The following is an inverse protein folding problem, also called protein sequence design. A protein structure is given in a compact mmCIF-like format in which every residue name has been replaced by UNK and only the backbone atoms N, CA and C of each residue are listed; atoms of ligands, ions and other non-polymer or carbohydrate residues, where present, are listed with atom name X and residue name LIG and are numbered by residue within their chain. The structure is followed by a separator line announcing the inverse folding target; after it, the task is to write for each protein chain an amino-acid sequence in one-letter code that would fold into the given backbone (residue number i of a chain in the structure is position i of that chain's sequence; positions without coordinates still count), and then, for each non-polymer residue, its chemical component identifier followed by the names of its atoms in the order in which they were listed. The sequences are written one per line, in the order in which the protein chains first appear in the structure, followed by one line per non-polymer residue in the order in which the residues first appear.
data_IF_211055106240
#
_entry.id   IF_211055106240
#
_cell.length_a   1.000
_cell.length_b   1.000
_cell.length_c   1.000
_cell.angle_alpha   90.00
_cell.angle_beta   90.00
_cell.angle_gamma   90.00
#
_symmetry.space_group_name_H-M   'P 1'
#
loop_
_entity.id
_entity.type
_entity.pdbx_description
1 polymer ?
#
# COMPACT_ATOMS: atom_id res chain seq x y z
N UNK A 1 -26.80 5.09 -10.15
CA UNK A 1 -26.01 5.48 -8.98
C UNK A 1 -24.77 5.48 -9.42
N UNK A 2 -24.25 7.03 -9.59
CA UNK A 2 -22.91 6.98 -9.70
C UNK A 2 -22.34 7.05 -8.61
N UNK A 3 -20.86 5.98 -8.72
CA UNK A 3 -20.09 6.11 -7.14
C UNK A 3 -19.52 7.53 -7.21
N UNK A 4 -19.79 7.76 -5.86
CA UNK A 4 -19.41 8.84 -5.62
C UNK A 4 -17.52 8.55 -5.13
N UNK A 5 -16.98 8.63 -5.84
CA UNK A 5 -15.59 7.89 -5.70
C UNK A 5 -15.30 9.25 -5.20
N UNK A 6 -14.83 9.63 -3.94
CA UNK A 6 -14.21 10.31 -3.19
C UNK A 6 -12.18 10.59 -3.30
N UNK A 7 -12.02 11.60 -4.44
CA UNK A 7 -11.08 11.63 -5.24
C UNK A 7 -9.34 11.73 -4.42
N UNK A 8 -9.58 12.35 -3.24
CA UNK A 8 -8.69 12.14 -2.13
C UNK A 8 -8.15 10.74 -1.55
N UNK A 9 -9.28 10.19 -0.99
CA UNK A 9 -9.55 8.85 -1.23
C UNK A 9 -8.59 7.60 -2.11
N UNK A 10 -8.82 8.14 -3.42
CA UNK A 10 -8.47 7.33 -4.59
C UNK A 10 -6.63 7.98 -4.70
N UNK A 11 -6.38 9.09 -4.08
CA UNK A 11 -4.70 9.43 -4.90
C UNK A 11 -4.43 8.71 -3.68
N UNK A 12 -4.50 8.80 -2.16
CA UNK A 12 -3.70 7.94 -0.78
C UNK A 12 -4.12 6.63 -1.13
N UNK A 13 -4.98 6.28 -1.83
CA UNK A 13 -4.71 4.89 -1.97
C UNK A 13 -3.78 3.91 -3.16
N UNK A 14 -3.84 4.70 -4.30
CA UNK A 14 -2.81 4.66 -4.79
C UNK A 14 -1.19 5.05 -4.58
N UNK A 15 -1.18 6.01 -4.06
CA UNK A 15 0.07 6.33 -3.14
C UNK A 15 0.95 5.07 -2.39
N UNK A 16 -0.52 4.87 -1.59
CA UNK A 16 -0.05 3.44 -0.43
C UNK A 16 0.60 2.00 -1.21
N UNK A 17 0.04 1.89 -2.46
CA UNK A 17 0.20 1.20 -3.07
C UNK A 17 1.81 1.61 -3.91
N UNK A 18 1.93 2.11 -4.58
CA UNK A 18 3.26 3.02 -5.18
C UNK A 18 3.92 2.77 -3.63
N UNK A 19 3.95 2.92 -2.83
CA UNK A 19 4.85 3.23 -1.57
C UNK A 19 5.15 1.33 -1.37
N UNK A 20 4.06 0.60 -1.06
CA UNK A 20 4.41 -0.67 -0.92
C UNK A 20 5.15 -1.22 -2.15
N UNK A 21 4.77 -1.11 -3.41
CA UNK A 21 5.70 -1.45 -4.40
C UNK A 21 7.11 -1.37 -4.41
N UNK A 22 7.55 -0.35 -3.76
CA UNK A 22 8.64 0.78 -3.43
C UNK A 22 9.69 -0.49 -2.60
N UNK A 23 8.80 -0.36 -1.66
CA UNK A 23 9.55 -0.95 0.08
C UNK A 23 9.58 -2.49 -0.65
N UNK A 24 8.77 -3.25 -1.72
CA UNK A 24 9.19 -4.84 -2.32
C UNK A 24 10.10 -5.06 -2.55
N UNK A 25 10.17 -3.62 -3.72
CA UNK A 25 11.81 -3.69 -4.58
C UNK A 25 12.90 -3.18 -3.70
N UNK A 26 12.89 -2.35 -2.56
CA UNK A 26 14.00 -1.81 -1.78
C UNK A 26 14.47 -3.47 -0.96
N UNK A 27 13.74 -3.96 -0.28
CA UNK A 27 13.59 -5.34 0.22
C UNK A 27 14.58 -6.34 -0.43
N UNK A 28 14.02 -6.64 -1.86
CA UNK A 28 15.18 -7.30 -2.96
C UNK A 28 15.94 -7.08 -3.18
N UNK A 29 16.16 -5.89 -3.34
CA UNK A 29 17.89 -4.90 -3.96
C UNK A 29 18.70 -5.36 -3.04
N UNK A 30 18.03 -5.22 -1.41
CA UNK A 30 18.60 -5.54 0.15
C UNK A 30 19.34 -7.19 -0.07
N UNK A 31 18.53 -7.88 -0.58
CA UNK A 31 18.34 -9.60 -0.90
C UNK A 31 19.82 -9.92 -1.27
N UNK A 32 19.41 -9.07 -2.92
CA UNK A 32 20.34 -9.22 -4.17
C UNK A 32 21.94 -8.64 -3.23
N UNK A 33 22.36 -7.29 -2.20
CA UNK A 33 23.53 -6.59 -1.95
C UNK A 33 24.09 -6.99 -1.07
N UNK A 34 23.35 -8.47 -0.21
CA UNK A 34 24.34 -9.63 0.20
C UNK A 34 24.87 -10.35 -0.34
N UNK A 35 23.66 -11.01 -1.23
CA UNK A 35 24.08 -11.90 -2.13
C UNK A 35 25.24 -11.80 -3.06
N UNK A 36 25.64 -10.27 -3.56
CA UNK A 36 26.98 -10.12 -4.31
C UNK A 36 27.69 -10.07 -3.19
N UNK A 37 27.56 -8.79 -2.18
CA UNK A 37 28.89 -8.61 -1.54
C UNK A 37 29.79 -9.83 -0.80
N UNK A 38 28.44 -10.91 -0.65
CA UNK A 38 29.10 -12.49 -0.51
C UNK A 38 29.71 -13.28 -1.44
N UNK A 39 29.26 -13.23 -2.80
CA UNK A 39 30.03 -13.28 -3.40
C UNK A 39 31.48 -12.60 -4.39
N UNK A 40 31.44 -11.86 -3.47
CA UNK A 40 32.87 -10.92 -3.80
C UNK A 40 32.49 -9.68 -5.51
N UNK A 41 31.23 -10.03 -5.43
CA UNK A 41 30.95 -9.51 -7.20
C UNK A 41 30.56 -7.91 -6.77
N UNK A 42 30.71 -7.12 -5.29
CA UNK A 42 30.75 -5.89 -5.43
C UNK A 42 32.10 -5.23 -4.71
N UNK A 43 32.67 -3.97 -5.13
CA UNK A 43 34.00 -3.76 -4.16
C UNK A 43 33.41 -3.24 -3.20
N UNK A 44 34.57 -2.98 -1.69
CA UNK A 44 33.91 -2.22 -0.84
C UNK A 44 33.35 -0.78 -1.04
N UNK A 45 33.84 0.29 -2.16
CA UNK A 45 33.27 0.91 -2.84
C UNK A 45 31.68 1.50 -3.21
N UNK A 46 31.95 -0.01 -3.72
CA UNK A 46 30.53 -0.03 -4.23
C UNK A 46 29.33 -0.27 -3.25
N UNK A 47 30.05 -1.07 -2.54
CA UNK A 47 28.75 -1.66 -0.83
C UNK A 47 28.51 -0.43 -0.02
N UNK A 48 29.78 0.46 0.02
CA UNK A 48 29.19 1.67 1.09
C UNK A 48 28.40 2.71 -0.09
N UNK A 49 28.57 2.96 -1.57
CA UNK A 49 28.19 3.23 -2.89
C UNK A 49 26.12 2.76 -2.04
N UNK A 50 25.73 1.44 -2.38
CA UNK A 50 24.67 1.15 -2.36
C UNK A 50 24.23 0.94 -0.91
N UNK A 51 24.93 1.22 -0.25
CA UNK A 51 24.52 1.24 1.43
C UNK A 51 23.71 2.42 1.52
N UNK A 52 24.64 3.63 1.01
CA UNK A 52 23.75 4.97 0.91
C UNK A 52 22.92 5.15 0.57
N UNK A 53 22.59 4.53 -0.98
CA UNK A 53 21.47 5.13 -1.59
C UNK A 53 20.36 4.11 -1.03
N UNK A 54 20.05 3.11 -0.15
CA UNK A 54 19.18 2.92 0.39
C UNK A 54 19.11 3.36 1.43
N UNK A 55 20.20 4.10 2.41
CA UNK A 55 19.40 4.71 3.20
C UNK A 55 19.23 5.70 2.95
N UNK A 56 19.60 6.47 2.18
CA UNK A 56 18.47 8.16 1.34
C UNK A 56 17.34 7.29 0.99
N UNK A 57 16.62 6.25 0.12
CA UNK A 57 16.40 5.82 0.03
C UNK A 57 14.57 5.30 1.30
N UNK A 58 14.89 4.81 2.55
CA UNK A 58 14.34 4.80 3.60
C UNK A 58 13.78 5.98 4.03
N UNK A 59 14.97 6.60 3.78
CA UNK A 59 14.47 8.59 4.65
C UNK A 59 13.26 8.97 3.95
N UNK A 60 13.04 8.79 1.80
CA UNK A 60 12.36 9.16 1.58
C UNK A 60 11.10 8.75 1.38
N UNK A 61 11.20 7.26 1.68
CA UNK A 61 9.63 6.63 1.99
C UNK A 61 8.91 6.97 3.05
N UNK A 62 10.33 7.45 4.30
CA UNK A 62 9.27 7.37 5.59
C UNK A 62 8.45 9.02 5.72
N UNK A 63 9.67 10.01 4.75
CA UNK A 63 8.84 11.29 4.83
C UNK A 63 7.85 11.16 3.43
N UNK A 64 7.36 10.56 2.93
CA UNK A 64 6.19 10.59 2.05
C UNK A 64 4.81 9.91 2.63
N UNK A 65 5.35 9.01 3.77
CA UNK A 65 4.35 8.51 4.37
C UNK A 65 3.96 9.12 5.39
N UNK A 66 4.87 9.67 6.01
CA UNK A 66 4.26 11.11 6.82
C UNK A 66 3.30 12.16 6.27
N UNK A 67 4.09 12.42 4.91
CA UNK A 67 3.44 13.92 4.46
C UNK A 67 1.96 13.16 3.80
N UNK A 68 1.50 12.37 3.83
CA UNK A 68 0.48 12.06 3.32
C UNK A 68 -0.32 11.50 4.03
N UNK A 69 0.08 11.09 5.29
CA UNK A 69 -1.01 9.98 6.46
C UNK A 69 -0.85 8.73 6.20
N UNK A 70 0.19 8.33 5.49
CA UNK A 70 -0.09 6.71 4.46
C UNK A 70 -0.21 5.49 5.86
N UNK A 71 -0.03 5.94 6.58
CA UNK A 71 0.19 4.89 7.72
C UNK A 71 -1.39 4.29 8.18
N UNK A 72 -2.43 5.07 8.16
CA UNK A 72 -3.65 4.98 8.59
C UNK A 72 -4.47 4.39 7.47
N UNK A 73 -4.25 5.07 6.13
CA UNK A 73 -4.82 5.30 4.77
C UNK A 73 -5.48 3.53 4.15
N UNK A 74 -4.04 2.34 4.43
CA UNK A 74 -4.38 1.22 4.26
C UNK A 74 -5.58 0.22 4.89
N UNK A 75 -5.74 0.32 6.01
CA UNK A 75 -6.62 0.24 7.47
C UNK A 75 -8.09 0.93 6.46
N UNK A 76 -7.90 1.97 6.34
CA UNK A 76 -9.39 3.07 5.85
C UNK A 76 -10.24 2.27 4.69
N UNK A 77 -8.98 2.23 3.78
CA UNK A 77 -9.57 1.48 2.50
C UNK A 77 -9.70 0.08 2.79
N UNK A 78 -9.51 -0.46 3.40
CA UNK A 78 -9.69 -2.21 4.00
C UNK A 78 -11.05 -2.07 4.57
N UNK A 79 -11.29 -1.33 5.51
CA UNK A 79 -12.64 -0.97 6.13
C UNK A 79 -13.65 -0.74 5.40
N UNK A 80 -13.45 0.29 4.47
CA UNK A 80 -14.27 1.00 3.55
C UNK A 80 -14.67 -0.11 2.31
N UNK A 81 -14.08 -0.74 1.81
CA UNK A 81 -14.42 -1.93 1.50
C UNK A 81 -15.27 -3.16 2.05
N UNK A 82 -14.62 -3.34 2.95
CA UNK A 82 -15.20 -4.16 4.30
C UNK A 82 -16.53 -3.82 4.46
N UNK A 83 -17.13 -2.66 4.39
CA UNK A 83 -18.31 -1.93 4.71
C UNK A 83 -19.34 -2.31 3.48
N UNK A 84 -19.00 -1.67 2.32
CA UNK A 84 -19.38 -2.12 0.83
C UNK A 84 -19.97 -3.56 0.92
N UNK A 85 -19.12 -4.47 1.23
CA UNK A 85 -19.53 -5.86 1.06
C UNK A 85 -20.55 -6.43 2.06
N UNK A 86 -20.40 -5.72 3.46
CA UNK A 86 -21.64 -5.91 3.73
C UNK A 86 -23.13 -5.21 3.69
N UNK A 87 -22.60 -3.90 3.13
CA UNK A 87 -24.35 -3.17 2.26
C UNK A 87 -24.56 -3.94 1.29
N UNK A 88 -23.49 -4.62 0.33
CA UNK A 88 -24.11 -5.67 -0.68
C UNK A 88 -24.90 -7.26 -0.29
N UNK A 89 -24.32 -7.81 1.06
CA UNK A 89 -24.43 -8.81 1.69
C UNK A 89 -26.01 -8.66 2.21
N UNK A 90 -26.40 -7.74 2.72
CA UNK A 90 -27.60 -7.19 3.92
C UNK A 90 -28.72 -7.08 2.62
N UNK A 91 -28.05 -6.36 1.30
CA UNK A 91 -29.27 -5.69 0.52
C UNK A 91 -29.89 -7.41 -0.52
N UNK A 92 -29.03 -8.18 -0.70
CA UNK A 92 -29.47 -9.77 -0.93
C UNK A 92 -29.95 -10.67 0.12
N UNK A 93 -29.56 -10.68 1.59
CA UNK A 93 -30.19 -11.60 2.27
C UNK A 93 -31.19 -10.97 3.73
N UNK A 94 -31.82 -9.60 3.22
CA UNK A 94 -33.16 -9.03 3.28
C UNK A 94 -33.61 -8.22 2.36
N UNK A 95 -34.11 -9.28 1.50
CA UNK A 95 -35.12 -9.08 0.08
C UNK A 95 -36.63 -8.34 1.09
N UNK A 96 -37.06 -7.07 1.13
CA UNK A 96 -38.21 -6.55 1.93
C UNK A 96 -39.16 -7.63 1.18
N UNK A 97 -39.65 -8.50 1.79
CA UNK A 97 -40.97 -8.89 1.66
C UNK A 97 -42.34 -7.78 1.35
N UNK A 98 -42.71 -6.81 0.76
CA UNK A 98 -43.36 -5.78 0.71
C UNK A 98 -44.87 -6.46 1.54
N UNK A 99 -45.12 -6.10 2.75
CA UNK A 99 -46.68 -6.00 3.17
C UNK A 99 -47.06 -5.97 2.70
N UNK A 100 -47.52 -5.63 1.03
CA UNK A 100 -48.83 -6.14 0.58
C UNK A 100 -49.49 -7.76 0.01
N UNK A 101 -48.02 -8.56 0.41
CA UNK A 101 -48.26 -10.30 0.10
C UNK A 101 -48.93 -10.59 1.89
N UNK A 102 -49.29 -9.76 2.55
CA UNK A 102 -49.66 -10.40 3.80
C UNK A 102 -51.29 -10.71 3.80
#
# INVERSE_FOLDING_TARGET
MALDIDEDNLKSGILGIVIAVIEIVRDAIRIQAIRRMDSGRLTDDEIERLGQALMELDIAIEEIKVEHDLTDTVSEIRNGLDDLVDDLLNQILNPEIPEEIR
#
